data_IF_267274366995
#
_entry.id   IF_267274366995
#
_cell.length_a   1.000
_cell.length_b   1.000
_cell.length_c   1.000
_cell.angle_alpha   90.00
_cell.angle_beta   90.00
_cell.angle_gamma   90.00
#
_symmetry.space_group_name_H-M   'P 1'
#
loop_
_entity.id
_entity.type
_entity.pdbx_description
1 polymer ?
#
# COMPACT_ATOMS: atom_id res chain seq x y z
N UNK A 1 -7.46 7.34 -1.64
CA UNK A 1 -6.56 6.79 -0.43
C UNK A 1 -5.50 6.97 0.03
N UNK A 2 -4.90 8.02 1.06
CA UNK A 2 -3.39 7.80 0.93
C UNK A 2 -3.46 7.04 1.93
N UNK A 3 -1.82 6.41 1.74
CA UNK A 3 -1.62 5.41 2.86
C UNK A 3 -0.20 5.37 3.30
N UNK A 4 -0.03 5.27 4.59
CA UNK A 4 1.23 5.05 5.19
C UNK A 4 1.68 3.47 5.73
N UNK A 5 1.96 2.74 5.43
CA UNK A 5 1.78 1.20 5.22
C UNK A 5 3.00 1.45 6.81
N UNK A 6 2.63 0.48 8.40
CA UNK A 6 3.52 0.21 9.16
C UNK A 6 4.35 -0.19 8.84
N UNK A 7 5.75 -0.08 9.04
CA UNK A 7 7.08 -0.77 8.71
C UNK A 7 7.53 -1.91 9.82
N UNK A 8 7.73 -3.03 9.13
CA UNK A 8 7.81 -4.10 10.20
C UNK A 8 9.27 -3.90 10.86
N UNK A 9 10.00 -3.33 10.51
CA UNK A 9 11.35 -2.92 11.02
C UNK A 9 12.41 -4.28 11.40
N UNK A 10 13.42 -4.03 10.81
CA UNK A 10 14.30 -5.00 10.95
C UNK A 10 15.05 -5.54 12.43
N UNK A 11 15.39 -6.46 12.45
CA UNK A 11 15.20 -7.12 13.77
C UNK A 11 16.84 -6.62 14.29
N UNK A 12 17.11 -7.32 15.53
CA UNK A 12 18.19 -6.16 16.14
C UNK A 12 19.74 -7.81 15.78
N UNK A 13 18.93 -8.74 15.09
CA UNK A 13 19.95 -9.91 15.34
C UNK A 13 19.72 -10.25 13.84
N UNK A 14 21.24 -10.03 12.66
CA UNK A 14 21.09 -10.27 11.59
C UNK A 14 20.33 -12.04 11.55
N UNK A 15 19.72 -12.66 10.22
CA UNK A 15 19.04 -13.19 9.83
C UNK A 15 18.05 -13.77 10.71
N UNK A 16 16.99 -12.70 11.79
CA UNK A 16 15.61 -12.94 12.16
C UNK A 16 14.93 -12.29 11.30
N UNK A 17 13.88 -12.76 11.54
CA UNK A 17 12.40 -12.05 11.06
C UNK A 17 12.28 -10.43 11.66
N UNK A 18 11.99 -9.69 10.96
CA UNK A 18 11.31 -8.60 11.26
C UNK A 18 10.67 -8.59 12.49
N UNK A 19 10.97 -7.35 13.57
CA UNK A 19 10.51 -7.21 15.06
C UNK A 19 8.59 -7.19 14.79
N UNK A 20 8.52 -6.27 13.96
CA UNK A 20 6.64 -5.91 13.82
C UNK A 20 6.29 -7.42 12.71
N UNK A 21 6.53 -7.77 12.12
CA UNK A 21 6.01 -8.81 11.52
C UNK A 21 4.51 -9.41 11.78
N UNK A 22 4.32 -9.88 12.61
CA UNK A 22 2.97 -10.40 13.04
C UNK A 22 1.83 -9.33 12.92
N UNK A 23 1.77 -8.02 13.57
CA UNK A 23 1.61 -6.53 13.47
C UNK A 23 1.54 -6.09 11.86
N UNK A 24 2.58 -6.49 10.96
CA UNK A 24 1.97 -5.56 9.80
C UNK A 24 1.12 -6.67 9.32
N UNK A 25 1.07 -8.04 9.14
CA UNK A 25 0.33 -8.99 8.83
C UNK A 25 -1.28 -8.76 8.93
N UNK A 26 -1.57 -8.71 10.39
CA UNK A 26 -2.72 -8.45 10.34
C UNK A 26 -3.47 -6.89 10.09
N UNK A 27 -2.70 -6.05 10.13
CA UNK A 27 -2.46 -4.50 9.52
C UNK A 27 -3.07 -4.87 7.91
N UNK A 28 -1.96 -5.64 7.22
CA UNK A 28 -2.36 -5.70 5.70
C UNK A 28 -3.89 -6.21 5.21
N UNK A 29 -4.17 -7.43 6.30
CA UNK A 29 -4.93 -8.19 5.89
C UNK A 29 -6.31 -6.94 6.13
N UNK A 30 -6.05 -6.43 7.28
CA UNK A 30 -7.57 -5.37 8.09
C UNK A 30 -7.59 -4.48 6.87
N UNK A 31 -6.62 -3.48 6.46
CA UNK A 31 -6.41 -2.78 5.12
C UNK A 31 -6.58 -2.79 3.77
N UNK A 32 -6.85 -4.77 3.00
CA UNK A 32 -7.27 -4.96 2.59
C UNK A 32 -9.06 -5.20 2.11
N UNK A 33 -9.38 -5.50 3.02
CA UNK A 33 -10.81 -5.46 3.92
C UNK A 33 -11.37 -4.18 3.70
N UNK A 34 -10.65 -3.24 4.12
CA UNK A 34 -11.25 -2.09 4.14
C UNK A 34 -11.62 -1.04 2.71
N UNK A 35 -10.20 -1.70 2.01
CA UNK A 35 -10.23 -0.69 0.64
C UNK A 35 -11.26 -1.37 -0.18
N UNK A 36 -11.66 -3.27 0.04
CA UNK A 36 -12.67 -3.58 -1.12
C UNK A 36 -13.58 -3.52 -0.11
N UNK A 37 -13.85 -2.88 0.93
CA UNK A 37 -14.95 -2.69 1.11
C UNK A 37 -15.59 -1.75 0.69
N UNK A 38 -14.90 -0.46 0.82
CA UNK A 38 -14.35 0.72 0.05
C UNK A 38 -15.27 0.65 -1.84
N UNK A 39 -14.76 -0.21 -2.32
CA UNK A 39 -14.80 -0.56 -3.45
C UNK A 39 -16.32 -0.73 -3.56
N UNK A 40 -16.20 -2.06 -2.71
CA UNK A 40 -17.93 -2.54 -3.46
C UNK A 40 -19.32 -2.29 -2.40
N UNK A 41 -18.97 -1.08 -1.41
CA UNK A 41 -20.21 -0.73 -1.06
C UNK A 41 -20.32 0.68 -0.72
N UNK A 42 -18.82 1.70 -0.72
CA UNK A 42 -19.25 2.73 -0.67
C UNK A 42 -18.61 3.35 1.16
N UNK A 43 -18.59 4.07 1.15
CA UNK A 43 -18.43 4.69 2.44
C UNK A 43 -18.78 4.64 3.70
N UNK A 44 -20.34 4.77 3.38
CA UNK A 44 -21.51 4.43 4.77
C UNK A 44 -21.27 3.26 5.12
N UNK A 45 -21.32 2.26 4.17
CA UNK A 45 -21.25 0.66 4.29
C UNK A 45 -20.11 0.24 5.32
N UNK A 46 -18.97 0.83 4.73
CA UNK A 46 -17.51 0.49 5.75
C UNK A 46 -17.55 0.92 6.62
N UNK A 47 -18.06 2.53 7.01
CA UNK A 47 -17.96 3.23 8.70
C UNK A 47 -18.72 1.97 9.58
N UNK A 48 -20.23 1.71 9.18
CA UNK A 48 -20.88 1.01 9.91
C UNK A 48 -20.62 -0.49 10.12
N UNK A 49 -20.18 -0.77 9.09
CA UNK A 49 -19.09 -2.32 9.64
C UNK A 49 -17.62 -2.07 10.49
N UNK A 50 -17.06 -0.92 10.15
CA UNK A 50 -15.67 -0.26 11.36
C UNK A 50 -16.36 -0.61 12.63
N UNK A 51 -17.49 0.25 12.81
CA UNK A 51 -17.88 0.64 13.99
C UNK A 51 -18.55 -0.69 14.90
N UNK A 52 -18.93 -1.79 13.85
CA UNK A 52 -19.77 -3.03 14.63
C UNK A 52 -18.47 -3.84 14.98
N UNK A 53 -17.06 -3.94 14.47
CA UNK A 53 -15.79 -4.33 14.47
C UNK A 53 -15.45 -3.77 15.84
N UNK A 54 -15.14 -2.44 15.60
CA UNK A 54 -14.89 -1.56 17.08
C UNK A 54 -15.22 -2.18 18.41
N UNK A 55 -16.82 -1.91 18.14
CA UNK A 55 -17.48 -2.01 19.42
C UNK A 55 -17.34 -3.49 19.67
N UNK A 56 -17.69 -4.38 19.20
CA UNK A 56 -17.14 -5.77 18.91
C UNK A 56 -15.69 -6.29 19.97
N UNK A 57 -14.87 -5.62 20.18
CA UNK A 57 -13.24 -5.95 20.32
C UNK A 57 -13.34 -5.43 21.05
N UNK A 58 -14.18 -3.56 21.59
CA UNK A 58 -13.71 -3.03 23.02
C UNK A 58 -14.42 -3.05 24.00
N UNK A 59 -15.93 -3.61 23.92
CA UNK A 59 -16.36 -3.72 24.88
C UNK A 59 -17.19 -2.70 25.52
N UNK A 60 -16.95 -1.20 24.58
CA UNK A 60 -17.31 0.13 25.08
C UNK A 60 -18.37 0.55 24.44
N UNK A 61 -18.78 1.36 25.15
CA UNK A 61 -20.21 2.16 25.15
C UNK A 61 -20.16 3.68 24.07
N UNK A 62 -21.11 3.46 23.66
CA UNK A 62 -21.52 4.65 22.33
C UNK A 62 -20.87 5.67 22.37
N UNK A 63 -19.81 6.04 21.48
CA UNK A 63 -20.10 7.48 21.54
C UNK A 63 -18.23 7.82 20.93
N UNK A 64 -18.15 8.23 19.51
CA UNK A 64 -17.10 9.53 18.97
C UNK A 64 -17.90 9.43 17.62
N UNK A 65 -18.79 9.01 16.94
CA UNK A 65 -19.35 8.88 15.30
C UNK A 65 -20.54 8.91 14.72
N UNK A 66 -21.43 9.11 16.51
CA UNK A 66 -22.78 9.16 16.18
C UNK A 66 -23.24 10.45 15.27
N UNK A 67 -22.06 11.49 14.94
CA UNK A 67 -22.62 12.56 14.43
C UNK A 67 -22.70 12.70 12.40
N UNK A 68 -21.67 11.24 11.87
CA UNK A 68 -22.03 11.08 10.42
C UNK A 68 -23.06 10.82 9.93
N UNK A 69 -24.22 10.48 10.61
CA UNK A 69 -25.45 9.94 9.90
C UNK A 69 -26.22 10.75 9.48
N UNK A 70 -26.23 11.90 9.67
CA UNK A 70 -27.34 12.76 8.82
C UNK A 70 -26.82 12.95 7.39
N UNK A 71 -26.03 12.58 6.44
CA UNK A 71 -25.53 12.63 5.35
C UNK A 71 -25.49 11.73 4.02
N UNK A 72 -26.00 10.24 4.71
CA UNK A 72 -26.34 8.41 3.91
C UNK A 72 -27.39 9.00 3.44
N UNK A 73 -27.56 9.46 1.58
CA UNK A 73 -28.59 9.04 0.93
C UNK A 73 -28.51 7.87 0.77
N UNK A 74 -28.75 6.84 0.30
CA UNK A 74 -28.78 5.61 0.17
C UNK A 74 -28.74 5.52 -1.26
N UNK A 75 -27.51 5.37 -1.83
CA UNK A 75 -27.52 5.28 -3.53
C UNK A 75 -27.21 3.83 -3.73
N UNK A 76 -28.22 3.83 -4.08
CA UNK A 76 -28.38 1.96 -4.79
C UNK A 76 -26.52 1.72 -5.01
N UNK A 77 -25.98 0.57 -5.17
CA UNK A 77 -25.22 -0.30 -4.91
C UNK A 77 -24.32 0.16 -6.27
N UNK A 78 -23.53 1.22 -7.09
CA UNK A 78 -22.61 0.96 -7.50
C UNK A 78 -21.16 1.18 -7.26
N UNK A 79 -20.33 0.02 -7.13
CA UNK A 79 -19.26 -0.12 -6.81
C UNK A 79 -18.64 1.61 -7.03
N UNK A 80 -17.64 1.86 -6.26
CA UNK A 80 -16.66 3.37 -6.44
C UNK A 80 -15.57 2.91 -6.89
N UNK A 81 -14.62 3.13 -7.80
CA UNK A 81 -13.64 3.32 -8.06
C UNK A 81 -12.29 3.83 -6.54
N UNK A 82 -11.59 3.21 -6.75
CA UNK A 82 -10.52 3.90 -5.65
C UNK A 82 -8.90 3.46 -6.22
N UNK A 83 -8.27 4.58 -5.76
CA UNK A 83 -7.00 5.02 -5.87
C UNK A 83 -6.64 4.67 -4.75
N UNK A 84 -5.72 3.95 -4.48
CA UNK A 84 -4.66 3.95 -2.68
C UNK A 84 -3.02 4.26 -3.70
N UNK A 85 -2.36 5.10 -3.22
CA UNK A 85 -1.61 5.74 -3.01
C UNK A 85 -0.43 6.17 -1.77
N UNK A 86 0.65 6.14 -1.99
CA UNK A 86 1.70 6.73 -0.90
C UNK A 86 3.34 5.12 -0.53
N UNK A 87 3.39 5.09 0.60
CA UNK A 87 4.57 4.61 0.81
C UNK A 87 4.10 3.05 1.62
N UNK A 88 3.96 2.21 0.94
CA UNK A 88 3.12 0.82 1.42
C UNK A 88 4.14 -0.07 2.14
N UNK A 89 5.75 0.45 2.13
CA UNK A 89 6.58 -0.06 3.20
C UNK A 89 6.73 -1.83 2.56
N UNK A 90 6.62 -1.73 1.41
CA UNK A 90 6.93 -3.56 0.36
C UNK A 90 7.69 -3.12 -0.87
N UNK A 91 8.40 -3.99 -1.04
CA UNK A 91 8.92 -4.40 -2.27
C UNK A 91 8.43 -5.34 -2.95
N UNK A 92 7.55 -5.35 -3.93
CA UNK A 92 6.68 -6.19 -3.90
C UNK A 92 7.26 -7.38 -5.08
N UNK A 93 8.22 -7.18 -6.27
CA UNK A 93 9.05 -8.20 -6.24
C UNK A 93 10.61 -8.10 -6.40
N UNK A 94 11.35 -8.89 -7.44
CA UNK A 94 13.09 -8.91 -6.85
C UNK A 94 13.13 -7.95 -7.89
N UNK A 95 12.05 -7.57 -8.99
CA UNK A 95 12.99 -6.65 -9.84
C UNK A 95 12.47 -4.95 -9.15
N UNK A 96 11.85 -4.98 -7.73
CA UNK A 96 11.62 -3.75 -7.57
C UNK A 96 12.37 -3.28 -6.30
N UNK A 97 13.54 -3.87 -6.00
CA UNK A 97 15.04 -3.66 -5.33
C UNK A 97 15.96 -3.76 -5.84
N UNK A 98 17.21 -3.11 -5.76
CA UNK A 98 18.56 -3.49 -5.72
C UNK A 98 18.88 -4.94 -4.67
N UNK A 99 19.46 -5.95 -5.02
CA UNK A 99 20.60 -7.28 -4.10
C UNK A 99 19.02 -8.03 -3.66
N UNK A 100 18.31 -8.45 -4.46
CA UNK A 100 16.78 -9.03 -3.83
C UNK A 100 17.39 -10.38 -3.20
N UNK A 101 18.84 -11.00 -3.33
CA UNK A 101 18.99 -12.35 -3.06
C UNK A 101 19.38 -12.22 -1.23
N UNK A 102 20.36 -10.90 -1.30
CA UNK A 102 20.50 -10.36 0.08
C UNK A 102 19.80 -9.94 1.12
N UNK A 103 18.41 -9.49 0.48
CA UNK A 103 17.20 -8.79 1.60
C UNK A 103 16.02 -9.59 1.93
N UNK A 104 15.90 -10.70 1.53
CA UNK A 104 14.69 -11.81 2.17
C UNK A 104 14.38 -11.76 3.23
N UNK A 105 15.03 -11.34 4.26
CA UNK A 105 14.88 -11.44 5.52
C UNK A 105 14.54 -9.87 5.67
N UNK A 106 14.31 -9.01 5.10
CA UNK A 106 14.81 -7.69 5.56
C UNK A 106 13.10 -6.90 5.43
N UNK A 107 12.67 -6.19 6.08
CA UNK A 107 11.68 -5.36 6.61
C UNK A 107 10.92 -4.83 5.22
N UNK A 108 10.08 -5.18 4.67
CA UNK A 108 9.65 -4.92 3.22
C UNK A 108 9.83 -5.81 2.10
N UNK A 109 10.62 -6.58 2.72
CA UNK A 109 10.99 -7.88 1.45
C UNK A 109 10.71 -8.86 1.99
N UNK A 110 10.22 -9.96 2.98
CA UNK A 110 10.37 -10.85 3.39
C UNK A 110 9.25 -11.88 2.62
N UNK A 111 9.06 -12.73 2.77
CA UNK A 111 8.24 -13.42 1.61
C UNK A 111 6.72 -13.13 2.25
N UNK A 112 6.29 -13.24 3.46
CA UNK A 112 5.00 -12.99 4.00
C UNK A 112 4.47 -11.56 3.67
N UNK A 113 5.89 -10.46 3.48
CA UNK A 113 5.15 -8.72 3.13
C UNK A 113 4.49 -8.99 1.65
N UNK A 114 5.55 -9.80 1.05
CA UNK A 114 5.40 -9.80 -0.51
C UNK A 114 3.95 -10.46 -0.99
N UNK A 115 3.80 -11.67 -0.35
CA UNK A 115 1.94 -12.51 -0.60
C UNK A 115 1.23 -11.67 -0.13
N UNK A 116 1.57 -10.32 1.09
CA UNK A 116 0.09 -9.76 1.38
C UNK A 116 -0.20 -8.70 0.37
N UNK A 117 1.08 -8.03 -0.18
CA UNK A 117 0.79 -7.31 -1.62
C UNK A 117 0.43 -7.94 -2.61
N UNK A 118 0.25 -9.25 -3.31
CA UNK A 118 0.11 -10.03 -4.05
C UNK A 118 -1.16 -10.13 -3.98
N UNK A 119 -2.00 -10.54 -2.35
CA UNK A 119 -3.51 -11.09 -1.99
C UNK A 119 -4.28 -9.75 -2.47
N UNK A 120 -3.57 -8.14 -2.12
CA UNK A 120 -4.22 -7.03 -2.65
C UNK A 120 -4.27 -7.08 -3.91
N UNK A 121 -3.22 -7.16 -4.82
CA UNK A 121 -3.46 -7.22 -6.44
C UNK A 121 -4.53 -7.97 -6.57
N UNK A 122 -4.50 -9.54 -6.25
CA UNK A 122 -5.39 -9.97 -6.57
C UNK A 122 -6.55 -10.13 -5.98
N UNK A 123 -6.90 -9.10 -5.15
CA UNK A 123 -8.37 -8.56 -5.04
C UNK A 123 -8.88 -7.60 -5.72
N UNK A 124 -8.45 -7.10 -6.95
CA UNK A 124 -8.54 -6.43 -7.58
C UNK A 124 -8.23 -4.99 -7.79
N UNK A 125 -6.75 -5.02 -7.35
CA UNK A 125 -6.32 -3.65 -7.75
C UNK A 125 -5.06 -3.77 -8.78
N UNK A 126 -4.66 -2.81 -9.42
CA UNK A 126 -3.90 -3.41 -10.41
C UNK A 126 -2.72 -2.55 -9.63
N UNK A 127 -1.28 -2.78 -9.97
CA UNK A 127 0.41 -1.74 -9.71
C UNK A 127 0.38 -0.99 -11.22
N UNK A 128 0.03 0.36 -10.85
CA UNK A 128 -0.04 1.27 -12.20
C UNK A 128 1.04 1.42 -12.65
N UNK A 129 2.18 1.45 -11.62
CA UNK A 129 3.84 1.58 -12.44
C UNK A 129 3.83 0.32 -13.50
N UNK A 130 4.13 -1.15 -12.71
CA UNK A 130 3.70 -2.12 -13.68
C UNK A 130 3.34 -2.17 -14.30
N UNK A 131 1.65 -1.40 -14.66
CA UNK A 131 0.96 -1.85 -15.56
C UNK A 131 1.61 -1.27 -17.02
N UNK A 132 2.17 -0.22 -16.82
CA UNK A 132 3.00 0.73 -18.05
C UNK A 132 4.41 0.05 -18.23
N UNK A 133 5.01 -0.59 -17.15
CA UNK A 133 6.44 -0.39 -17.25
C UNK A 133 6.85 -2.05 -16.28
N UNK A 134 5.89 -3.01 -17.19
CA UNK A 134 6.27 -4.98 -16.69
C UNK A 134 7.41 -5.01 -15.92
N UNK A 135 8.31 -4.55 -17.04
CA UNK A 135 9.69 -5.30 -17.62
C UNK A 135 10.76 -4.11 -16.85
N UNK A 136 10.69 -3.08 -16.67
CA UNK A 136 11.92 -1.98 -15.75
C UNK A 136 12.17 -2.58 -14.68
N UNK A 137 14.15 -2.45 -15.28
CA UNK A 137 14.49 -2.27 -14.03
C UNK A 137 15.30 -1.42 -12.97
N UNK A 138 16.03 -1.46 -12.24
CA UNK A 138 16.28 -0.07 -11.70
C UNK A 138 15.71 1.07 -11.26
N UNK A 139 13.98 0.83 -11.30
CA UNK A 139 13.46 1.67 -11.36
C UNK A 139 12.79 1.73 -9.26
N UNK A 140 13.38 3.17 -8.58
CA UNK A 140 13.15 2.80 -7.51
C UNK A 140 12.26 4.10 -6.73
N UNK A 141 11.52 4.16 -6.00
CA UNK A 141 11.22 5.48 -5.09
C UNK A 141 11.83 5.47 -4.37
N UNK A 142 12.65 4.79 -3.20
CA UNK A 142 13.18 5.05 -1.62
C UNK A 142 15.04 4.79 -1.96
N UNK A 143 15.47 5.04 -1.00
CA UNK A 143 16.74 5.15 -0.99
C UNK A 143 17.61 5.71 0.56
N UNK A 144 18.27 4.51 0.89
CA UNK A 144 18.91 4.63 2.51
C UNK A 144 20.06 6.06 2.37
N UNK A 145 20.13 6.68 3.14
CA UNK A 145 20.93 8.00 3.29
C UNK A 145 22.18 7.47 3.51
N UNK A 146 22.67 6.07 3.91
CA UNK A 146 23.41 5.64 4.09
C UNK A 146 24.10 4.83 2.80
N UNK A 147 25.86 5.18 2.46
CA UNK A 147 26.44 4.28 1.86
C UNK A 147 26.24 5.51 0.42
N UNK A 148 25.79 6.62 0.42
CA UNK A 148 25.56 7.18 -0.80
C UNK A 148 24.48 6.24 -1.87
N UNK A 149 23.94 5.81 -1.37
CA UNK A 149 22.85 4.31 -1.85
C UNK A 149 21.85 5.29 -3.30
N UNK A 150 21.70 6.44 -3.13
CA UNK A 150 20.71 7.21 -4.13
C UNK A 150 21.45 7.44 -5.33
N UNK A 151 22.71 8.15 -5.08
CA UNK A 151 23.99 8.37 -6.39
C UNK A 151 24.14 6.85 -7.03
N UNK A 152 24.64 5.52 -6.30
CA UNK A 152 25.00 4.42 -6.97
C UNK A 152 23.02 3.67 -7.61
N UNK A 153 22.16 4.17 -7.11
CA UNK A 153 21.01 3.52 -7.70
C UNK A 153 20.43 2.35 -6.88
N UNK A 154 21.22 2.47 -5.37
CA UNK A 154 20.78 1.33 -4.38
C UNK A 154 19.46 1.49 -3.98
N UNK A 155 18.56 1.43 -4.28
CA UNK A 155 17.24 1.56 -4.01
C UNK A 155 16.45 0.70 -4.05
N UNK A 156 14.95 0.55 -3.19
CA UNK A 156 13.58 0.27 -3.94
C UNK A 156 12.55 0.83 -3.94
N UNK A 157 11.49 0.32 -4.35
CA UNK A 157 10.20 0.73 -4.89
C UNK A 157 9.00 0.33 -3.94
N UNK A 158 8.66 1.13 -2.73
CA UNK A 158 8.12 1.08 -1.83
C UNK A 158 6.65 2.28 -2.12
N UNK A 159 7.09 3.12 -2.46
CA UNK A 159 6.05 4.23 -3.18
C UNK A 159 4.66 3.59 -4.16
N UNK A 160 4.08 3.74 -4.50
CA UNK A 160 3.09 3.21 -5.34
C UNK A 160 1.65 4.13 -5.39
N UNK A 161 1.06 3.94 -6.67
CA UNK A 161 -0.29 3.78 -6.73
C UNK A 161 -0.96 3.00 -7.28
N UNK A 162 -2.02 2.25 -6.47
CA UNK A 162 -2.57 0.98 -7.16
C UNK A 162 -4.58 1.36 -7.02
N UNK A 163 -5.09 1.18 -8.44
CA UNK A 163 -6.09 1.49 -8.88
C UNK A 163 -7.22 0.09 -9.10
N UNK A 164 -8.49 0.21 -8.61
CA UNK A 164 -8.61 -0.71 -8.83
C UNK A 164 -8.94 -0.93 -10.50
N UNK A 165 -9.50 -2.28 -11.14
CA UNK A 165 -9.36 -2.89 -12.20
C UNK A 165 -10.72 -2.20 -13.39
N UNK A 166 -11.69 -1.18 -12.60
CA UNK A 166 -12.63 -0.54 -13.74
C UNK A 166 -11.84 0.83 -13.69
N UNK A 167 -11.01 1.24 -13.15
CA UNK A 167 -9.91 2.42 -13.43
C UNK A 167 -9.14 2.16 -14.95
N UNK A 168 -8.59 0.75 -14.94
CA UNK A 168 -7.53 0.74 -15.86
C UNK A 168 -8.09 1.10 -17.32
N UNK A 169 -9.32 1.26 -17.64
CA UNK A 169 -8.98 1.57 -19.19
C UNK A 169 -8.94 3.45 -18.85
N UNK A 170 -9.11 3.76 -17.95
CA UNK A 170 -8.96 5.43 -18.02
C UNK A 170 -7.33 5.70 -17.26
N UNK A 171 -6.04 4.85 -17.21
CA UNK A 171 -4.95 5.00 -16.88
C UNK A 171 -4.41 5.37 -18.06
N UNK A 172 -3.38 6.65 -18.08
CA UNK A 172 -2.40 7.39 -18.98
C UNK A 172 -1.36 7.10 -18.92
N UNK A 173 -0.72 7.29 -17.64
CA UNK A 173 0.55 7.17 -17.44
C UNK A 173 0.93 6.81 -16.05
N UNK A 174 2.10 6.51 -15.22
CA UNK A 174 2.75 6.31 -14.47
C UNK A 174 4.15 6.31 -14.55
N UNK A 175 4.50 6.91 -13.05
CA UNK A 175 6.10 7.67 -12.85
C UNK A 175 6.38 7.55 -11.93
N UNK A 176 8.03 7.00 -12.07
CA UNK A 176 8.42 7.41 -10.96
C UNK A 176 9.78 8.69 -11.12
N UNK A 177 9.95 9.47 -9.86
CA UNK A 177 10.03 10.83 -10.45
C UNK A 177 11.98 11.07 -9.66
N UNK A 178 12.43 9.96 -10.01
CA UNK A 178 14.22 10.13 -9.57
C UNK A 178 15.02 11.46 -9.49
N UNK A 179 14.45 12.42 -9.97
CA UNK A 179 15.37 13.76 -10.07
C UNK A 179 15.06 14.62 -9.08
N UNK A 180 14.00 14.58 -8.59
CA UNK A 180 13.46 15.51 -7.40
C UNK A 180 13.74 15.01 -5.99
N UNK A 181 14.43 15.95 -5.41
CA UNK A 181 15.44 15.61 -4.34
C UNK A 181 14.79 16.51 -3.25
N UNK A 182 15.42 16.00 -2.08
CA UNK A 182 14.75 16.74 -0.96
C UNK A 182 14.22 15.51 0.22
N UNK A 183 14.08 14.77 -0.17
CA UNK A 183 13.73 13.47 0.71
C UNK A 183 14.82 12.30 0.39
N UNK A 184 15.11 10.87 0.88
CA UNK A 184 14.96 9.53 0.90
C UNK A 184 14.05 8.65 -0.44
N UNK A 185 13.11 9.53 -0.12
CA UNK A 185 11.99 9.15 -0.98
C UNK A 185 11.88 10.13 -2.47
N UNK A 186 11.82 9.73 -3.38
CA UNK A 186 11.22 10.63 -4.86
C UNK A 186 9.61 10.47 -4.90
N UNK A 187 8.91 11.87 -5.62
CA UNK A 187 7.44 11.26 -6.37
C UNK A 187 7.44 10.46 -6.93
N UNK A 188 6.20 9.58 -6.36
CA UNK A 188 5.22 9.03 -7.66
C UNK A 188 4.43 9.58 -8.67
N UNK A 189 4.05 9.54 -9.38
CA UNK A 189 3.10 10.16 -10.46
C UNK A 189 2.36 9.03 -11.22
N UNK A 190 0.57 9.35 -11.35
CA UNK A 190 0.16 8.87 -11.90
C UNK A 190 -1.26 9.73 -12.55
N UNK A 191 -0.90 9.73 -14.35
CA UNK A 191 -2.15 10.21 -14.76
C UNK A 191 -3.53 9.71 -15.04
N UNK A 192 -4.39 9.86 -15.05
CA UNK A 192 -5.74 9.17 -15.14
C UNK A 192 -7.00 10.54 -16.10
N UNK A 193 -7.21 9.89 -16.81
CA UNK A 193 -8.37 10.58 -17.36
C UNK A 193 -9.90 10.53 -16.73
#
# INVERSE_FOLDING_TARGET
TFCYTPNSQNPDTPGELPKRLDYRMEWEDAFRRYVNALHDKGLATVAESYEAAVNAASGAEEGLFAQTKENSHAAGGTSKPVIICGDLNVAHKEIDLKNPKTNTKSAGFTPQEREKMTELLESGFTDTFRHFHPDVTDAYSWWSYRMNARAKNVGWRIDYFLATADLTPRLVSASILPDIMGSDHCPVELVIL
#
